data_IF_865953531852
#
_entry.id   IF_865953531852
#
_cell.length_a   1.000
_cell.length_b   1.000
_cell.length_c   1.000
_cell.angle_alpha   90.00
_cell.angle_beta   90.00
_cell.angle_gamma   90.00
#
_symmetry.space_group_name_H-M   'P 1'
#
loop_
_entity.id
_entity.type
_entity.pdbx_description
1 polymer ?
#
# COMPACT_ATOMS: atom_id res chain seq x y z
N UNK A 1 -12.92 8.48 -1.61
CA UNK A 1 -12.94 7.48 -2.28
C UNK A 1 -12.57 5.46 -1.86
N UNK A 2 -13.37 4.71 -2.68
CA UNK A 2 -13.40 3.66 -2.38
C UNK A 2 -12.91 2.47 -3.33
N UNK A 3 -12.48 1.48 -3.01
CA UNK A 3 -11.55 0.43 -3.84
C UNK A 3 -11.39 -0.35 -2.94
N UNK A 4 -10.87 -1.37 -3.57
CA UNK A 4 -9.80 -3.21 -2.73
C UNK A 4 -9.15 -3.45 -4.00
N UNK A 5 -7.92 -3.73 -3.30
CA UNK A 5 -6.98 -4.50 -3.28
C UNK A 5 -6.88 -5.42 -2.69
N UNK A 6 -6.01 -6.64 -3.34
CA UNK A 6 -6.01 -7.71 -3.43
C UNK A 6 -4.36 -8.27 -2.91
N UNK A 7 -4.19 -8.76 -2.05
CA UNK A 7 -2.97 -9.66 -1.77
C UNK A 7 -2.81 -11.00 -1.44
N UNK A 8 -2.24 -11.77 -2.36
CA UNK A 8 -1.96 -13.30 -2.43
C UNK A 8 -0.57 -13.34 -2.72
N UNK A 9 0.03 -14.64 -1.41
CA UNK A 9 1.11 -14.93 -1.02
C UNK A 9 1.81 -14.57 0.86
N UNK A 10 2.61 -15.13 0.83
CA UNK A 10 3.40 -15.12 2.11
C UNK A 10 3.06 -13.83 2.71
N UNK A 11 2.45 -13.79 4.32
CA UNK A 11 2.59 -12.79 5.18
C UNK A 11 3.61 -13.29 6.61
N UNK A 12 4.22 -12.96 6.49
CA UNK A 12 5.42 -12.90 7.63
C UNK A 12 5.03 -12.04 8.73
N UNK A 13 4.94 -12.68 10.12
CA UNK A 13 4.44 -12.12 11.22
C UNK A 13 6.22 -11.52 12.07
N UNK A 14 6.81 -12.17 12.46
CA UNK A 14 7.96 -11.37 13.11
C UNK A 14 9.21 -11.60 11.80
N UNK A 15 10.25 -10.51 12.47
CA UNK A 15 11.79 -10.34 11.27
C UNK A 15 10.76 -10.59 10.15
N UNK A 16 9.91 -9.64 9.48
CA UNK A 16 9.71 -10.09 8.16
C UNK A 16 10.96 -8.47 7.48
N UNK A 17 11.53 -9.00 6.76
CA UNK A 17 13.16 -8.71 6.33
C UNK A 17 12.31 -7.90 5.15
N UNK A 18 13.10 -6.31 4.89
CA UNK A 18 12.87 -5.56 4.50
C UNK A 18 12.49 -6.40 2.90
N UNK A 19 13.36 -7.50 1.77
CA UNK A 19 12.75 -8.17 0.64
C UNK A 19 11.22 -8.23 1.06
N UNK A 20 10.88 -8.90 1.73
CA UNK A 20 9.16 -9.17 2.23
C UNK A 20 8.78 -8.02 2.10
N UNK A 21 8.66 -7.17 3.02
CA UNK A 21 7.74 -5.80 2.00
C UNK A 21 7.97 -5.23 1.02
N UNK A 22 9.03 -5.45 0.09
CA UNK A 22 8.76 -5.87 -1.32
C UNK A 22 8.60 -6.00 -2.16
N UNK A 23 8.38 -7.62 -1.87
CA UNK A 23 7.36 -8.83 -2.30
C UNK A 23 6.21 -8.08 -2.39
N UNK A 24 5.70 -7.74 -0.76
CA UNK A 24 3.50 -6.94 -1.22
C UNK A 24 3.89 -5.56 -1.86
N UNK A 25 4.60 -4.86 -2.02
CA UNK A 25 4.14 -3.62 -2.95
C UNK A 25 4.74 -4.12 -4.05
N UNK A 26 5.02 -4.63 -4.29
CA UNK A 26 5.76 -5.05 -5.74
C UNK A 26 3.63 -5.83 -6.52
N UNK A 27 3.31 -6.70 -5.68
CA UNK A 27 2.22 -7.49 -5.64
C UNK A 27 0.94 -6.50 -5.95
N UNK A 28 1.04 -4.93 -4.94
CA UNK A 28 0.22 -4.09 -5.35
C UNK A 28 0.15 -3.22 -6.08
N UNK A 29 1.29 -2.63 -6.38
CA UNK A 29 1.94 -1.54 -7.43
C UNK A 29 0.80 -1.67 -8.56
N UNK A 30 0.90 -3.37 -9.22
CA UNK A 30 -0.16 -3.21 -10.82
C UNK A 30 -1.52 -2.32 -10.56
N UNK A 31 -1.98 -2.59 -9.48
CA UNK A 31 -3.61 -2.95 -9.22
C UNK A 31 -3.30 -1.50 -9.25
N UNK A 32 -2.46 -0.02 -7.97
CA UNK A 32 -2.85 1.07 -7.69
C UNK A 32 -2.37 2.05 -9.05
N UNK A 33 -1.00 0.85 -9.89
CA UNK A 33 -0.87 1.69 -11.21
C UNK A 33 -2.55 1.67 -12.30
N UNK A 34 -3.23 0.67 -11.95
CA UNK A 34 -4.42 0.64 -13.17
C UNK A 34 -5.62 1.12 -12.29
N UNK A 35 -5.42 1.31 -11.02
CA UNK A 35 -6.57 2.53 -10.50
C UNK A 35 -6.34 3.81 -11.17
N UNK A 36 -4.76 4.61 -11.13
CA UNK A 36 -4.38 5.98 -11.80
C UNK A 36 -5.18 5.67 -12.95
N UNK A 37 -5.29 4.55 -13.70
CA UNK A 37 -5.37 4.47 -15.17
C UNK A 37 -6.85 4.43 -15.85
N UNK A 38 -7.46 3.51 -14.60
CA UNK A 38 -9.08 3.77 -15.02
C UNK A 38 -10.24 4.48 -14.06
N UNK A 39 -9.56 4.59 -12.98
CA UNK A 39 -10.39 5.82 -12.16
C UNK A 39 -10.51 7.16 -12.76
N UNK A 40 -11.69 7.40 -13.35
CA UNK A 40 -11.93 9.01 -14.23
C UNK A 40 -11.20 10.34 -13.67
N UNK A 41 -11.30 10.15 -12.33
CA UNK A 41 -10.75 11.63 -11.70
C UNK A 41 -9.62 11.70 -11.31
N UNK A 42 -8.66 10.62 -11.12
CA UNK A 42 -7.51 10.15 -10.91
C UNK A 42 -6.56 10.27 -12.45
N UNK A 43 -7.39 9.87 -13.40
CA UNK A 43 -6.98 10.05 -14.66
C UNK A 43 -6.12 10.83 -15.35
N UNK A 44 -7.87 11.77 -15.25
CA UNK A 44 -7.68 13.51 -15.65
C UNK A 44 -6.56 14.68 -14.56
N UNK A 45 -6.84 13.82 -13.69
CA UNK A 45 -5.70 14.60 -12.69
C UNK A 45 -3.83 14.09 -12.85
N UNK A 46 -3.62 13.15 -13.43
CA UNK A 46 -2.67 12.13 -13.46
C UNK A 46 -1.37 12.89 -14.13
N UNK A 47 -1.49 13.82 -15.01
CA UNK A 47 -0.48 15.05 -15.82
C UNK A 47 0.04 15.84 -14.86
N UNK A 48 -0.85 16.50 -13.74
CA UNK A 48 0.18 17.27 -12.50
C UNK A 48 0.34 16.85 -11.21
N UNK A 49 -0.39 15.87 -10.90
CA UNK A 49 -0.23 14.86 -9.69
C UNK A 49 0.86 14.05 -9.70
N UNK A 50 1.35 13.24 -10.79
CA UNK A 50 2.42 12.29 -11.13
C UNK A 50 3.71 13.14 -11.96
N UNK A 51 3.35 14.49 -11.89
CA UNK A 51 4.57 15.20 -12.53
C UNK A 51 5.97 15.42 -11.89
N UNK A 52 6.69 14.69 -12.00
CA UNK A 52 8.56 15.06 -11.25
C UNK A 52 9.48 15.55 -12.46
N UNK A 53 10.54 16.10 -11.97
CA UNK A 53 9.80 17.24 -10.65
C UNK A 53 8.69 18.01 -10.78
N UNK A 54 7.85 18.27 -10.02
CA UNK A 54 7.37 18.95 -9.54
C UNK A 54 7.44 20.71 -10.49
N UNK A 55 5.92 21.09 -11.09
CA UNK A 55 6.24 22.67 -11.58
C UNK A 55 6.04 23.71 -10.52
N UNK A 56 6.57 24.60 -10.86
CA UNK A 56 6.13 25.91 -9.82
C UNK A 56 4.47 26.33 -9.68
N UNK A 57 3.82 25.91 -8.33
CA UNK A 57 2.50 26.19 -8.14
C UNK A 57 1.74 24.73 -8.37
N UNK A 58 2.42 23.99 -8.76
CA UNK A 58 1.51 22.05 -8.67
C UNK A 58 1.91 21.39 -7.94
N UNK A 59 0.97 20.80 -7.01
CA UNK A 59 1.17 19.79 -6.34
C UNK A 59 1.60 18.52 -7.17
N UNK A 60 2.37 17.80 -6.34
CA UNK A 60 2.98 16.38 -7.27
C UNK A 60 3.19 15.69 -5.55
N UNK A 61 2.46 14.30 -6.43
CA UNK A 61 2.12 13.63 -5.07
C UNK A 61 3.69 12.53 -5.47
N UNK A 62 4.53 12.58 -5.76
CA UNK A 62 5.55 11.67 -6.48
C UNK A 62 6.95 12.06 -5.45
N UNK A 63 6.75 11.01 -4.60
CA UNK A 63 8.18 11.12 -3.89
C UNK A 63 9.59 10.27 -4.33
N UNK A 64 10.83 10.78 -4.03
CA UNK A 64 12.42 10.25 -3.88
C UNK A 64 12.72 9.66 -2.94
N UNK A 65 12.67 8.33 -2.94
CA UNK A 65 13.86 7.70 -1.96
C UNK A 65 14.44 6.43 -2.00
N UNK A 66 15.88 6.59 -1.66
CA UNK A 66 17.18 5.54 -2.18
C UNK A 66 17.25 5.92 -3.94
N UNK A 67 16.81 6.74 -4.30
CA UNK A 67 17.13 6.93 -5.95
C UNK A 67 15.94 6.28 -6.30
N UNK A 68 14.94 5.83 -5.78
CA UNK A 68 13.20 5.63 -6.61
C UNK A 68 12.51 6.61 -6.61
N UNK A 69 11.46 6.64 -7.36
CA UNK A 69 10.15 7.51 -7.48
C UNK A 69 9.40 6.55 -7.22
N UNK A 70 8.51 7.29 -6.38
CA UNK A 70 7.10 6.29 -5.51
C UNK A 70 5.82 7.41 -5.88
N UNK A 71 4.59 6.94 -6.20
CA UNK A 71 3.46 7.62 -6.05
C UNK A 71 2.76 7.20 -5.02
N UNK A 72 2.61 7.62 -4.25
CA UNK A 72 1.73 7.27 -2.99
C UNK A 72 0.64 7.85 -3.04
N UNK A 73 -0.58 6.67 -3.16
CA UNK A 73 -1.91 7.83 -3.73
C UNK A 73 -2.73 8.60 -2.16
N UNK A 74 -2.15 7.96 -1.00
CA UNK A 74 -2.57 8.74 0.23
C UNK A 74 -1.29 9.86 0.73
N UNK A 75 -1.65 10.93 0.44
CA UNK A 75 -0.10 11.74 0.87
C UNK A 75 -1.00 12.81 1.59
N UNK A 76 -0.01 13.75 2.80
CA UNK A 76 -0.56 14.46 3.19
C UNK A 76 -0.26 16.11 2.63
N UNK A 77 0.63 16.31 1.41
CA UNK A 77 0.37 16.92 0.86
C UNK A 77 -1.19 17.64 -0.52
N UNK A 78 -2.25 16.17 -0.14
CA UNK A 78 -3.31 16.61 -0.49
C UNK A 78 -3.86 16.63 0.40
N UNK A 79 -3.97 16.16 1.55
CA UNK A 79 -4.99 16.67 3.20
C UNK A 79 -5.46 15.40 2.76
N UNK A 80 -4.98 14.24 2.97
CA UNK A 80 -5.77 12.60 2.76
C UNK A 80 -5.11 11.68 3.93
N UNK A 81 -6.31 10.91 4.17
CA UNK A 81 -5.99 10.05 5.14
C UNK A 81 -7.03 9.01 4.49
N UNK A 82 -6.75 7.54 5.51
CA UNK A 82 -7.27 6.50 5.21
C UNK A 82 -7.36 5.88 6.04
N UNK A 83 -9.41 4.89 5.85
CA UNK A 83 -9.81 3.74 6.72
C UNK A 83 -9.27 2.74 5.91
N UNK A 84 -9.27 1.94 6.60
CA UNK A 84 -9.04 0.19 6.12
C UNK A 84 -9.59 -0.93 6.69
N UNK A 85 -10.00 -1.67 6.24
CA UNK A 85 -10.63 -2.96 6.39
C UNK A 85 -9.77 -4.16 5.84
N UNK A 86 -9.31 -5.06 6.33
CA UNK A 86 -8.54 -6.14 6.23
C UNK A 86 -9.67 -7.43 6.39
N UNK A 87 -9.97 -7.78 5.22
CA UNK A 87 -10.30 -8.96 4.91
C UNK A 87 -9.10 -10.41 5.35
N UNK A 88 -8.65 -11.01 6.41
CA UNK A 88 -7.31 -11.47 5.67
C UNK A 88 -7.95 -13.50 5.77
N UNK A 89 -7.90 -14.00 5.15
CA UNK A 89 -7.81 -15.83 4.48
C UNK A 89 -6.54 -16.56 5.10
N UNK A 90 -6.82 -17.01 6.24
CA UNK A 90 -5.30 -17.95 6.12
C UNK A 90 -5.80 -19.47 6.51
N UNK A 91 -4.75 -20.28 6.49
CA UNK A 91 -5.35 -22.08 7.17
C UNK A 91 -5.20 -22.21 8.11
N UNK A 92 -4.88 -21.27 9.11
CA UNK A 92 -5.58 -21.19 11.11
C UNK A 92 -6.74 -21.10 10.74
N UNK A 93 -7.19 -22.06 12.03
CA UNK A 93 -9.20 -21.66 12.01
C UNK A 93 -9.16 -20.26 12.60
N UNK A 94 -10.91 -19.78 12.45
CA UNK A 94 -10.75 -18.79 13.64
C UNK A 94 -10.72 -18.73 14.86
N UNK A 95 -10.30 -17.70 15.31
CA UNK A 95 -10.51 -17.53 16.38
C UNK A 95 -8.80 -18.08 17.12
N UNK A 96 -7.78 -18.48 16.43
CA UNK A 96 -6.23 -18.59 16.21
C UNK A 96 -5.33 -17.12 16.38
N UNK A 97 -6.23 -15.84 16.27
CA UNK A 97 -5.78 -14.22 16.85
C UNK A 97 -4.38 -14.24 17.24
N UNK A 98 -4.16 -14.80 18.17
CA UNK A 98 -3.06 -14.88 19.58
C UNK A 98 -2.68 -16.44 19.45
N UNK A 99 -2.07 -16.65 18.63
CA UNK A 99 -1.23 -18.06 19.02
C UNK A 99 0.10 -18.25 18.48
N UNK A 100 0.89 -19.23 18.87
CA UNK A 100 1.99 -19.53 18.51
C UNK A 100 2.94 -19.27 17.25
N UNK A 101 1.81 -18.89 16.15
CA UNK A 101 2.28 -18.89 14.88
C UNK A 101 2.93 -17.71 13.81
N UNK A 102 2.75 -16.77 15.09
CA UNK A 102 2.64 -15.08 14.65
C UNK A 102 1.52 -14.12 14.86
N UNK A 103 1.80 -13.51 15.69
CA UNK A 103 0.50 -12.57 15.85
C UNK A 103 -0.23 -12.02 14.87
N UNK A 104 -1.39 -11.49 14.97
CA UNK A 104 -2.03 -10.71 14.11
C UNK A 104 -1.64 -9.34 13.62
N UNK A 105 -1.01 -8.70 14.44
CA UNK A 105 -0.61 -7.45 14.55
C UNK A 105 0.68 -7.16 13.82
N UNK A 106 1.57 -8.51 14.08
CA UNK A 106 2.85 -8.14 13.25
C UNK A 106 2.63 -8.80 11.85
N UNK A 107 1.81 -9.65 11.41
CA UNK A 107 1.25 -9.50 10.01
C UNK A 107 0.81 -7.98 9.41
N UNK A 108 0.32 -7.76 10.34
CA UNK A 108 -1.01 -6.18 9.83
C UNK A 108 0.24 -5.41 10.08
N UNK A 109 1.13 -5.24 10.75
CA UNK A 109 2.44 -4.47 10.48
C UNK A 109 3.04 -4.58 9.44
N UNK A 110 3.40 -5.77 9.03
CA UNK A 110 4.44 -5.93 7.63
C UNK A 110 3.54 -5.71 6.58
N UNK A 111 1.89 -5.85 6.16
CA UNK A 111 1.06 -5.74 5.43
C UNK A 111 1.17 -4.11 5.31
N UNK A 112 0.88 -3.04 6.12
CA UNK A 112 1.22 -2.09 6.23
C UNK A 112 2.02 -1.78 5.88
N UNK A 113 3.28 -2.00 6.43
CA UNK A 113 5.09 -1.43 5.87
C UNK A 113 4.56 -1.69 3.70
N UNK A 114 4.16 -2.81 3.50
CA UNK A 114 4.36 -2.87 2.76
C UNK A 114 3.40 -2.40 1.46
N UNK A 115 2.27 -1.30 1.85
CA UNK A 115 1.27 -0.61 1.83
C UNK A 115 2.29 0.87 1.01
N UNK A 116 2.88 1.26 2.20
CA UNK A 116 3.57 2.40 2.27
C UNK A 116 5.08 2.85 1.75
N UNK A 117 5.24 3.96 1.15
CA UNK A 117 6.84 4.58 0.68
C UNK A 117 7.59 4.01 1.82
N UNK A 118 8.68 3.50 1.90
CA UNK A 118 10.01 2.48 2.54
C UNK A 118 10.22 4.04 3.02
N UNK A 119 10.58 3.91 4.45
CA UNK A 119 11.24 5.14 5.41
C UNK A 119 12.57 4.87 4.99
N UNK A 120 12.98 4.23 5.18
CA UNK A 120 14.95 4.67 5.22
C UNK A 120 15.68 4.22 3.64
N UNK A 121 16.71 4.87 3.61
CA UNK A 121 17.75 4.25 2.05
C UNK A 121 17.80 2.90 2.16
N UNK A 122 18.12 2.17 3.23
CA UNK A 122 18.23 1.01 3.79
C UNK A 122 17.20 0.01 2.68
N UNK A 123 16.10 0.40 3.34
CA UNK A 123 14.62 -0.24 2.77
C UNK A 123 15.00 -0.02 1.05
N UNK A 124 15.41 1.64 0.27
CA UNK A 124 15.12 1.65 -0.82
C UNK A 124 16.60 0.89 -1.11
N UNK A 125 17.43 0.13 -0.82
CA UNK A 125 18.53 -0.10 -1.71
C UNK A 125 18.13 -2.18 -2.15
N UNK A 126 17.31 -2.42 -1.41
CA UNK A 126 17.68 -3.55 -1.70
C UNK A 126 16.58 -4.15 -3.46
N UNK A 127 17.41 -3.76 -4.09
CA UNK A 127 17.67 -4.69 -5.28
C UNK A 127 16.14 -4.50 -5.96
N UNK A 128 15.35 -3.72 -6.95
CA UNK A 128 14.30 -3.92 -7.76
C UNK A 128 15.65 -4.60 -8.77
N UNK A 129 15.66 -5.73 -8.86
CA UNK A 129 16.29 -6.56 -10.20
C UNK A 129 16.19 -5.15 -11.53
N UNK A 130 16.95 -4.77 -12.24
CA UNK A 130 16.69 -3.97 -13.25
C UNK A 130 15.40 -3.16 -14.14
N UNK A 131 15.54 -1.92 -13.16
CA UNK A 131 14.39 -1.50 -13.74
C UNK A 131 15.19 0.12 -14.10
N UNK A 132 15.40 -0.22 -15.58
CA UNK A 132 15.46 0.77 -16.13
C UNK A 132 14.58 2.00 -16.76
N UNK A 133 13.40 1.86 -16.01
CA UNK A 133 12.11 2.47 -15.86
C UNK A 133 11.83 3.61 -15.74
N UNK A 134 11.86 5.06 -15.73
CA UNK A 134 11.53 5.98 -14.53
C UNK A 134 10.61 6.15 -14.02
N UNK A 135 9.37 5.01 -14.26
CA UNK A 135 8.23 5.49 -13.58
C UNK A 135 8.32 5.19 -12.44
N UNK A 136 7.32 6.08 -11.24
CA UNK A 136 7.44 5.84 -10.08
C UNK A 136 6.43 4.59 -10.00
N UNK A 137 6.87 3.63 -8.53
CA UNK A 137 6.40 2.61 -8.15
C UNK A 137 5.45 3.10 -7.30
N UNK A 138 4.01 2.90 -7.47
CA UNK A 138 2.78 2.94 -7.41
C UNK A 138 2.44 2.53 -5.86
N UNK A 139 2.31 3.04 -4.73
CA UNK A 139 1.95 2.91 -3.90
C UNK A 139 0.53 3.00 -2.91
N UNK A 140 -0.20 2.76 -2.17
CA UNK A 140 -1.33 3.33 -1.48
C UNK A 140 -1.11 4.68 -0.47
N UNK A 141 -0.13 4.76 0.79
CA UNK A 141 0.45 5.45 1.53
C UNK A 141 1.91 5.78 1.46
N UNK A 142 1.94 7.25 1.68
CA UNK A 142 3.38 7.90 1.77
C UNK A 142 3.82 7.59 3.16
N UNK A 143 2.86 7.58 4.51
CA UNK A 143 3.53 7.20 5.61
C UNK A 143 2.22 6.38 6.21
N UNK A 144 2.41 5.54 7.20
CA UNK A 144 1.71 4.77 7.83
C UNK A 144 0.63 5.74 8.62
N UNK A 145 1.01 6.88 9.05
CA UNK A 145 0.59 8.02 10.07
C UNK A 145 -0.70 8.65 9.47
N UNK A 146 -1.08 8.37 8.10
CA UNK A 146 -2.02 8.92 7.76
C UNK A 146 -3.26 7.44 7.89
N UNK A 147 -3.18 6.63 8.25
CA UNK A 147 -4.36 5.47 8.66
C UNK A 147 -4.61 6.04 9.80
N UNK A 148 -5.86 6.22 9.51
CA UNK A 148 -6.82 6.48 10.79
C UNK A 148 -7.85 5.71 11.24
N UNK A 149 -8.04 4.53 10.67
CA UNK A 149 -8.76 3.21 11.24
C UNK A 149 -8.20 2.17 10.38
N UNK A 150 -8.18 1.31 11.15
CA UNK A 150 -7.95 -0.24 10.99
C UNK A 150 -8.99 -1.63 11.45
N UNK A 151 -9.31 -2.00 10.50
CA UNK A 151 -10.07 -3.18 10.86
C UNK A 151 -10.01 -4.36 10.53
N UNK A 152 -9.33 -5.31 11.14
CA UNK A 152 -9.23 -6.53 10.68
C UNK A 152 -10.01 -7.37 10.87
N UNK A 153 -10.58 -8.93 10.26
CA UNK A 153 -11.26 -9.71 9.78
C UNK A 153 -10.45 -10.89 9.61
N UNK A 154 -10.40 -12.00 10.54
CA UNK A 154 -9.32 -13.40 10.37
C UNK A 154 -11.37 -14.50 9.78
N UNK A 155 -10.22 -14.87 8.36
CA UNK A 155 -11.34 -16.02 7.65
C UNK A 155 -10.69 -17.46 7.53
N UNK A 156 -10.87 -18.27 7.86
CA UNK A 156 -10.31 -19.56 7.42
C UNK A 156 -10.47 -19.99 5.80
N UNK A 157 -9.38 -20.13 5.42
CA UNK A 157 -8.94 -20.44 4.02
C UNK A 157 -9.15 -22.02 3.44
N UNK A 158 -10.03 -22.31 2.92
CA UNK A 158 -10.54 -23.40 2.26
C UNK A 158 -9.87 -24.05 1.27
N UNK A 159 -8.93 -23.62 0.82
CA UNK A 159 -7.88 -24.01 0.07
C UNK A 159 -6.91 -24.27 0.08
N UNK A 160 -5.82 -25.51 0.01
CA UNK A 160 -4.73 -26.05 0.53
C UNK A 160 -3.74 -24.43 0.09
N UNK A 161 -3.23 -24.47 0.75
CA UNK A 161 -1.94 -23.41 0.47
C UNK A 161 -0.71 -23.95 1.29
N UNK A 162 0.50 -22.93 1.33
CA UNK A 162 1.71 -23.12 2.46
C UNK A 162 1.36 -22.23 3.48
N UNK A 163 1.77 -22.58 4.52
CA UNK A 163 1.55 -22.49 6.30
C UNK A 163 1.50 -20.83 6.80
N UNK A 164 2.59 -20.24 5.90
CA UNK A 164 2.47 -18.59 5.64
C UNK A 164 1.57 -17.59 4.60
N UNK A 165 1.08 -18.60 3.65
CA UNK A 165 0.31 -18.15 2.95
C UNK A 165 -1.15 -17.69 3.09
N UNK A 166 -1.51 -16.47 2.50
CA UNK A 166 -2.77 -16.07 2.48
C UNK A 166 -3.33 -14.84 1.58
N UNK A 167 -4.30 -15.00 1.68
CA UNK A 167 -5.30 -13.55 0.98
C UNK A 167 -5.70 -12.79 1.81
N UNK A 168 -5.48 -11.57 1.16
CA UNK A 168 -5.86 -10.46 2.14
C UNK A 168 -6.72 -9.56 1.31
N UNK A 169 -7.78 -9.01 1.57
CA UNK A 169 -8.90 -8.26 0.87
C UNK A 169 -8.96 -7.42 1.29
N UNK A 170 -8.34 -6.24 0.98
CA UNK A 170 -8.04 -4.72 1.61
C UNK A 170 -9.29 -4.07 1.11
N UNK A 171 -10.24 -3.56 1.85
CA UNK A 171 -11.31 -2.38 1.05
C UNK A 171 -10.36 -1.16 1.82
N UNK A 172 -10.41 0.26 1.00
CA UNK A 172 -9.54 1.06 0.77
C UNK A 172 -10.57 2.10 1.17
N UNK A 173 -11.07 3.14 2.19
CA UNK A 173 -11.71 4.26 2.02
C UNK A 173 -10.79 5.64 2.30
N UNK A 174 -10.40 6.57 1.34
CA UNK A 174 -10.11 7.59 1.18
C UNK A 174 -10.84 8.79 1.95
N UNK A 175 -10.19 9.46 2.37
CA UNK A 175 -10.95 10.50 3.18
C UNK A 175 -9.61 11.74 3.23
N UNK A 176 -10.53 13.17 3.01
CA UNK A 176 -10.18 14.27 2.92
C UNK A 176 -10.18 14.86 4.15
N UNK A 177 -9.11 15.93 4.72
CA UNK A 177 -9.24 16.77 5.96
C UNK A 177 -9.89 17.77 5.86
N UNK A 178 -9.90 18.42 5.02
CA UNK A 178 -10.42 19.75 3.66
C UNK A 178 -10.50 19.11 2.35
N UNK A 179 -11.46 19.83 2.18
CA UNK A 179 -11.54 20.11 0.59
C UNK A 179 -10.81 21.16 -0.14
N UNK A 180 -10.21 20.69 -0.74
CA UNK A 180 -9.55 21.66 -1.33
C UNK A 180 -9.45 21.11 -3.07
N UNK A 181 -8.82 22.50 -4.17
CA UNK A 181 -8.57 22.13 -5.22
C UNK A 181 -7.82 20.58 -6.04
N UNK A 182 -6.64 20.50 -4.90
CA UNK A 182 -5.75 19.88 -5.16
C UNK A 182 -6.50 17.74 -4.95
N UNK A 183 -7.13 18.03 -4.02
CA UNK A 183 -7.92 16.90 -3.75
C UNK A 183 -9.22 16.33 -4.36
N UNK A 184 -10.04 17.35 -5.19
CA UNK A 184 -11.32 16.69 -5.98
C UNK A 184 -11.55 15.70 -6.29
N UNK A 185 -10.11 15.10 -6.82
CA UNK A 185 -10.52 13.39 -7.45
C UNK A 185 -10.23 12.32 -6.91
N UNK A 186 -10.21 12.67 -5.32
CA UNK A 186 -10.31 11.39 -3.83
C UNK A 186 -11.18 11.83 -3.67
#
# INVERSE_FOLDING_TARGET
MEFRLIYEGPLHGQGAKSPHKWEIRRALHPQLERLWQVRRPLHEASGHLLAYPARPGQTSVIVEKGGLLFAPLVTQRLDLYVELSVLLFRQQPRGALITDGGDIDNRLKTLLDGLRVPHGSNEGRQTLPDQPDPRPLFCLLEDDALVSKVTVESEQLLRPAKPDEVVAVISVNIKRTMLTPHNLAF
#
